data_IF_649361199717
#
_entry.id   IF_649361199717
#
_cell.length_a   1.000
_cell.length_b   1.000
_cell.length_c   1.000
_cell.angle_alpha   90.00
_cell.angle_beta   90.00
_cell.angle_gamma   90.00
#
_symmetry.space_group_name_H-M   'P 1'
#
loop_
_entity.id
_entity.type
_entity.pdbx_description
1 polymer ?
#
# COMPACT_ATOMS: atom_id res chain seq x y z
N UNK A 1 13.51 -1.06 -16.58
CA UNK A 1 13.16 -1.31 -15.89
C UNK A 1 12.24 0.25 -15.24
N UNK A 2 10.94 0.91 -15.64
CA UNK A 2 10.45 1.83 -15.34
C UNK A 2 10.17 2.09 -13.60
N UNK A 3 10.34 3.52 -13.13
CA UNK A 3 10.09 3.54 -12.15
C UNK A 3 8.60 5.12 -12.65
N UNK A 4 8.24 5.40 -11.28
CA UNK A 4 7.23 6.12 -10.78
C UNK A 4 7.77 7.11 -9.76
N UNK A 5 7.87 8.40 -9.61
CA UNK A 5 8.12 8.51 -8.49
C UNK A 5 6.90 8.97 -7.59
N UNK A 6 6.65 8.58 -6.56
CA UNK A 6 5.35 9.06 -5.20
C UNK A 6 6.28 9.70 -4.30
N UNK A 7 5.15 10.64 -3.45
CA UNK A 7 5.46 11.71 -2.20
C UNK A 7 4.82 10.92 -1.28
N UNK A 8 5.14 11.13 0.23
CA UNK A 8 5.05 10.82 1.24
C UNK A 8 5.89 12.48 2.06
N UNK A 9 4.63 12.45 3.49
CA UNK A 9 5.43 13.59 4.38
C UNK A 9 6.66 13.81 4.67
N UNK A 10 7.86 12.55 4.23
CA UNK A 10 8.96 12.68 4.28
C UNK A 10 10.12 12.39 2.99
N UNK A 11 8.49 13.03 1.69
CA UNK A 11 9.63 13.61 0.66
C UNK A 11 9.19 12.12 -0.91
N UNK A 12 10.47 12.60 -1.61
CA UNK A 12 9.99 11.90 -3.00
C UNK A 12 10.43 10.32 -2.83
N UNK A 13 10.05 8.92 -3.34
CA UNK A 13 10.40 7.57 -3.53
C UNK A 13 10.27 7.03 -4.73
N UNK A 14 11.03 6.07 -5.11
CA UNK A 14 10.81 5.61 -6.75
C UNK A 14 10.10 4.02 -6.07
N UNK A 15 8.86 3.84 -6.93
CA UNK A 15 8.16 3.13 -6.94
C UNK A 15 8.21 2.29 -8.36
N UNK A 16 8.41 1.13 -8.49
CA UNK A 16 8.33 0.56 -9.85
C UNK A 16 6.94 0.67 -10.43
N UNK A 17 6.63 0.93 -11.83
CA UNK A 17 5.92 1.33 -13.00
C UNK A 17 4.94 0.24 -12.22
N UNK A 18 5.01 -1.16 -12.27
CA UNK A 18 4.31 -2.37 -12.59
C UNK A 18 3.88 -2.75 -11.55
N UNK A 19 3.87 -2.10 -10.62
CA UNK A 19 3.38 -2.11 -8.70
C UNK A 19 2.44 -0.91 -8.35
N UNK A 20 0.88 -1.26 -8.34
CA UNK A 20 -0.04 -0.32 -7.65
C UNK A 20 0.40 0.21 -6.19
N UNK A 21 1.29 0.05 -5.69
CA UNK A 21 1.50 0.76 -4.42
C UNK A 21 2.09 1.85 -3.95
N UNK A 22 2.06 2.78 -3.39
CA UNK A 22 2.72 4.53 -3.25
C UNK A 22 3.52 4.28 -2.56
N UNK A 23 4.54 5.56 -1.92
CA UNK A 23 5.41 6.07 -1.47
C UNK A 23 5.27 5.09 0.02
N UNK A 24 4.47 5.23 0.77
CA UNK A 24 4.29 4.70 2.78
C UNK A 24 4.73 3.05 1.83
N UNK A 25 3.93 2.35 1.16
CA UNK A 25 4.12 0.89 1.25
C UNK A 25 5.42 0.30 0.60
N UNK A 26 6.48 1.56 -0.40
CA UNK A 26 7.82 1.57 -0.45
C UNK A 26 8.73 1.66 -0.09
N UNK A 27 8.18 2.63 1.57
CA UNK A 27 9.39 2.69 2.13
C UNK A 27 9.19 1.96 3.64
N UNK A 28 7.90 1.11 3.64
CA UNK A 28 7.67 -0.11 4.55
C UNK A 28 8.87 -1.06 3.78
N UNK A 29 8.88 -1.47 2.95
CA UNK A 29 9.71 -2.30 1.69
C UNK A 29 10.99 -2.46 2.52
N UNK A 30 11.61 -1.42 2.28
CA UNK A 30 12.51 -0.64 2.18
C UNK A 30 13.24 -0.81 3.86
N UNK A 31 12.48 -0.46 4.62
CA UNK A 31 12.89 -0.15 6.38
C UNK A 31 12.73 -1.44 6.83
N UNK A 32 11.43 -2.29 6.87
CA UNK A 32 11.24 -3.65 7.36
C UNK A 32 11.52 -5.04 6.25
N UNK A 33 12.69 -5.06 5.83
CA UNK A 33 13.79 -6.44 5.21
C UNK A 33 13.80 -7.24 6.24
N UNK A 34 12.91 -7.81 7.17
CA UNK A 34 12.69 -8.83 8.51
C UNK A 34 11.81 -10.05 7.98
N UNK A 35 12.73 -11.21 7.98
CA UNK A 35 12.18 -12.61 7.67
C UNK A 35 11.61 -12.84 6.28
N UNK A 36 10.38 -13.57 5.73
CA UNK A 36 10.28 -13.46 4.89
C UNK A 36 8.65 -13.79 4.64
N UNK A 37 8.19 -13.62 5.95
CA UNK A 37 6.38 -13.65 5.61
C UNK A 37 5.51 -13.27 5.62
N UNK A 38 4.84 -12.80 4.54
CA UNK A 38 3.99 -11.80 4.15
C UNK A 38 2.50 -11.53 4.54
N UNK A 39 1.91 -10.73 4.42
CA UNK A 39 0.66 -10.62 4.78
C UNK A 39 -0.44 -12.07 4.97
N UNK A 40 -1.52 -12.65 5.45
CA UNK A 40 -1.95 -13.84 4.69
C UNK A 40 -3.14 -13.04 3.88
N UNK A 41 -3.13 -14.50 2.96
CA UNK A 41 -4.36 -13.66 1.69
C UNK A 41 -5.73 -13.40 2.65
N UNK A 42 -6.12 -14.04 3.63
CA UNK A 42 -7.46 -14.08 4.52
C UNK A 42 -7.55 -12.03 4.68
N UNK A 43 -6.41 -12.26 5.55
CA UNK A 43 -5.94 -10.47 6.08
C UNK A 43 -6.25 -9.42 4.81
N UNK A 44 -5.29 -9.59 3.94
CA UNK A 44 -5.89 -8.94 3.00
C UNK A 44 -6.84 -8.77 2.24
N UNK A 45 -7.86 -9.38 2.36
CA UNK A 45 -9.15 -9.73 1.69
C UNK A 45 -9.92 -9.31 2.75
N UNK A 46 -9.82 -9.34 4.03
CA UNK A 46 -10.46 -8.57 5.46
C UNK A 46 -10.39 -7.38 5.12
N UNK A 47 -8.92 -6.39 5.20
CA UNK A 47 -9.03 -5.46 4.53
C UNK A 47 -9.70 -4.29 3.49
N UNK A 48 -9.43 -5.27 2.21
CA UNK A 48 -10.61 -4.96 1.39
C UNK A 48 -12.08 -4.51 1.75
N UNK A 49 -12.51 -5.43 2.46
CA UNK A 49 -13.99 -5.15 2.65
C UNK A 49 -14.01 -4.21 3.71
N UNK A 50 -13.29 -4.09 4.49
CA UNK A 50 -13.11 -2.59 5.56
C UNK A 50 -13.40 -1.27 5.22
N UNK A 51 -12.15 -1.62 3.69
CA UNK A 51 -12.30 -0.15 2.82
C UNK A 51 -13.68 -0.03 2.00
N UNK A 52 -13.94 -1.04 1.35
CA UNK A 52 -15.41 -1.01 0.64
C UNK A 52 -16.72 -0.67 1.64
N UNK A 53 -16.56 -1.28 2.76
CA UNK A 53 -17.64 -1.02 3.68
C UNK A 53 -17.55 0.85 4.07
N UNK A 54 -16.15 1.20 4.61
CA UNK A 54 -15.77 2.33 5.17
C UNK A 54 -15.86 3.64 3.86
N UNK A 55 -16.12 2.99 2.53
CA UNK A 55 -16.49 3.75 1.26
C UNK A 55 -17.86 4.29 1.11
N UNK A 56 -18.90 2.74 1.19
CA UNK A 56 -20.43 3.17 1.18
C UNK A 56 -20.65 3.86 2.11
N UNK A 57 -20.23 3.48 3.58
CA UNK A 57 -20.79 4.32 4.54
C UNK A 57 -20.42 5.66 4.72
N UNK A 58 -19.02 6.28 4.00
CA UNK A 58 -18.66 7.52 3.95
C UNK A 58 -19.87 8.15 2.84
N UNK A 59 -19.94 7.70 1.71
CA UNK A 59 -20.79 8.42 0.40
C UNK A 59 -21.95 8.29 0.92
N UNK A 60 -22.56 7.45 2.17
CA UNK A 60 -24.25 7.62 2.36
C UNK A 60 -25.09 8.72 3.60
N UNK A 61 -23.21 9.60 3.80
CA UNK A 61 -23.54 10.52 4.70
C UNK A 61 -23.69 12.24 4.03
#
# INVERSE_FOLDING_TARGET
MSTRTEYDSMGAVEVQSDRYWGAQTQRSLENFKIGGHRMPRPMIKALGLVKFAAAEANCAM
#
